data_IF_686017050044
#
_entry.id   IF_686017050044
#
_cell.length_a   1.000
_cell.length_b   1.000
_cell.length_c   1.000
_cell.angle_alpha   90.00
_cell.angle_beta   90.00
_cell.angle_gamma   90.00
#
_symmetry.space_group_name_H-M   'P 1'
#
loop_
_entity.id
_entity.type
_entity.pdbx_description
1 polymer ?
#
# COMPACT_ATOMS: atom_id res chain seq x y z
N UNK A 1 14.74 -0.27 4.20
CA UNK A 1 15.48 1.40 4.30
C UNK A 1 15.44 1.52 5.46
N UNK A 2 15.85 3.15 5.68
CA UNK A 2 15.97 3.28 7.35
C UNK A 2 14.72 3.35 8.17
N UNK A 3 13.50 2.78 7.82
CA UNK A 3 12.06 2.58 8.75
C UNK A 3 12.36 1.49 8.90
N UNK A 4 13.34 0.31 8.78
CA UNK A 4 13.49 -1.06 8.73
C UNK A 4 14.20 -1.46 10.11
N UNK A 5 13.27 -2.26 11.25
CA UNK A 5 14.49 -2.42 12.44
C UNK A 5 15.66 -3.53 12.18
N UNK A 6 16.08 -3.89 11.40
CA UNK A 6 17.10 -4.57 11.12
C UNK A 6 18.42 -4.07 9.86
N UNK A 7 18.40 -2.40 10.30
CA UNK A 7 19.31 -1.75 9.70
C UNK A 7 18.99 -2.07 8.00
N UNK A 8 17.84 -2.42 7.00
CA UNK A 8 18.17 -2.03 6.00
C UNK A 8 18.31 -3.70 5.28
N UNK A 9 18.57 -4.83 5.53
CA UNK A 9 19.08 -6.03 5.59
C UNK A 9 17.50 -6.73 5.03
N UNK A 10 16.90 -6.64 3.56
CA UNK A 10 15.55 -7.26 3.70
C UNK A 10 15.74 -9.20 3.43
N UNK A 11 14.90 -9.79 4.32
CA UNK A 11 14.65 -11.11 4.03
C UNK A 11 14.07 -11.37 3.13
N UNK A 12 14.03 -12.81 2.41
CA UNK A 12 12.89 -13.36 1.44
C UNK A 12 11.84 -13.17 2.31
N UNK A 13 11.67 -12.91 3.15
CA UNK A 13 10.38 -12.86 3.82
C UNK A 13 9.57 -11.70 3.46
N UNK A 14 10.50 -10.41 3.02
CA UNK A 14 9.64 -9.07 2.82
C UNK A 14 9.15 -9.47 1.16
N UNK A 15 9.53 -9.85 0.44
CA UNK A 15 9.22 -10.14 -0.59
C UNK A 15 8.01 -10.42 -0.59
N UNK A 16 7.94 -11.99 0.33
CA UNK A 16 6.36 -12.43 0.19
C UNK A 16 5.52 -11.86 0.35
N UNK A 17 6.18 -11.20 1.85
CA UNK A 17 4.39 -10.01 2.36
C UNK A 17 4.06 -8.94 1.44
N UNK A 18 5.15 -8.35 0.30
CA UNK A 18 4.17 -7.30 -0.39
C UNK A 18 3.99 -8.01 -1.78
N UNK A 19 4.61 -8.64 -2.22
CA UNK A 19 4.98 -9.24 -3.50
C UNK A 19 3.06 -10.38 -4.02
N UNK A 20 3.33 -10.87 -2.37
CA UNK A 20 1.90 -12.25 -3.22
C UNK A 20 1.20 -11.33 -3.49
N UNK A 21 0.45 -10.04 -3.23
CA UNK A 21 -1.05 -9.77 -3.31
C UNK A 21 -0.81 -9.44 -5.18
N UNK A 22 0.10 -8.65 -5.33
CA UNK A 22 0.62 -8.62 -7.02
C UNK A 22 0.77 -9.83 -7.47
N UNK A 23 1.39 -11.34 -6.92
CA UNK A 23 0.99 -12.21 -8.20
C UNK A 23 -0.19 -12.31 -7.97
N UNK A 24 -0.57 -12.88 -7.01
CA UNK A 24 -2.53 -13.33 -6.86
C UNK A 24 -3.19 -12.69 -7.63
N UNK A 25 -3.06 -11.42 -7.65
CA UNK A 25 -3.81 -10.34 -9.14
C UNK A 25 -3.31 -10.48 -10.53
N UNK A 26 -2.12 -10.36 -10.42
CA UNK A 26 -1.52 -11.31 -11.74
C UNK A 26 -2.01 -12.84 -12.64
N UNK A 27 -2.01 -13.83 -11.82
CA UNK A 27 -2.40 -15.01 -12.00
C UNK A 27 -4.05 -14.63 -12.33
N UNK A 28 -4.89 -13.97 -11.47
CA UNK A 28 -5.72 -13.85 -11.78
C UNK A 28 -6.68 -13.11 -12.98
N UNK A 29 -5.63 -12.04 -13.60
CA UNK A 29 -6.06 -11.93 -14.68
C UNK A 29 -5.40 -12.31 -15.78
N UNK A 30 -5.13 -13.59 -16.05
CA UNK A 30 -4.86 -14.03 -17.03
C UNK A 30 -5.68 -15.76 -17.13
N UNK A 31 -6.60 -15.68 -16.12
CA UNK A 31 -7.60 -16.92 -16.54
C UNK A 31 -8.50 -16.70 -17.01
N UNK A 32 -8.61 -15.70 -18.32
CA UNK A 32 -9.34 -15.03 -19.58
C UNK A 32 -10.49 -13.92 -19.04
N UNK A 33 -11.10 -13.28 -19.68
CA UNK A 33 -12.04 -12.56 -19.84
C UNK A 33 -12.57 -12.16 -18.20
N UNK A 34 -12.95 -12.77 -17.72
CA UNK A 34 -13.52 -13.14 -16.43
C UNK A 34 -13.00 -14.31 -15.11
N UNK A 35 -12.74 -13.98 -14.66
CA UNK A 35 -12.32 -15.07 -13.00
C UNK A 35 -13.28 -14.48 -11.93
N UNK A 36 -14.14 -16.10 -11.48
CA UNK A 36 -14.83 -15.34 -10.36
C UNK A 36 -15.39 -14.12 -10.46
N UNK A 37 -16.36 -14.09 -11.67
CA UNK A 37 -16.58 -12.89 -11.80
C UNK A 37 -16.37 -11.61 -12.34
N UNK A 38 -15.30 -11.34 -11.73
CA UNK A 38 -14.16 -10.10 -11.63
C UNK A 38 -13.78 -10.28 -13.40
N UNK A 39 -14.00 -8.96 -14.28
CA UNK A 39 -13.18 -8.57 -14.98
C UNK A 39 -11.35 -9.23 -15.32
N UNK A 40 -10.79 -9.22 -16.07
CA UNK A 40 -9.53 -9.40 -16.11
C UNK A 40 -8.58 -7.92 -16.15
N UNK A 41 -9.26 -6.38 -16.17
CA UNK A 41 -9.16 -5.70 -16.35
C UNK A 41 -9.05 -4.89 -15.00
N UNK A 42 -10.21 -5.28 -13.94
CA UNK A 42 -9.78 -5.29 -12.32
C UNK A 42 -8.83 -5.55 -11.73
N UNK A 43 -8.36 -7.08 -12.43
CA UNK A 43 -7.28 -7.92 -11.60
C UNK A 43 -6.19 -7.07 -11.69
N UNK A 44 -6.24 -6.70 -13.16
CA UNK A 44 -4.84 -5.74 -13.86
C UNK A 44 -4.88 -4.36 -13.10
N UNK A 45 -5.54 -3.87 -12.50
CA UNK A 45 -5.77 -2.90 -11.97
C UNK A 45 -5.30 -3.28 -10.35
N UNK A 46 -6.06 -4.00 -10.00
CA UNK A 46 -5.76 -4.54 -8.36
C UNK A 46 -4.18 -4.65 -8.26
N UNK A 47 -3.72 -5.25 -9.60
CA UNK A 47 -2.25 -5.39 -9.48
C UNK A 47 -1.07 -4.35 -9.46
N UNK A 48 -2.03 -3.28 -10.41
CA UNK A 48 -1.14 -2.18 -9.90
C UNK A 48 -1.28 -1.16 -8.71
N UNK A 49 -2.51 -1.17 -8.38
CA UNK A 49 -2.97 -0.34 -7.04
C UNK A 49 -2.06 -1.22 -5.41
N UNK A 50 -2.04 -3.14 -6.04
CA UNK A 50 -1.15 -3.46 -4.68
C UNK A 50 0.49 -2.68 -4.80
N UNK A 51 1.35 -2.65 -6.15
CA UNK A 51 2.44 -2.38 -6.07
C UNK A 51 2.62 -0.60 -5.77
N UNK A 52 1.64 0.03 -6.35
CA UNK A 52 1.39 1.15 -5.46
C UNK A 52 1.45 1.28 -4.65
N UNK A 53 0.36 0.60 -3.79
CA UNK A 53 0.54 0.55 -1.79
C UNK A 53 1.62 0.34 -1.41
N UNK A 54 2.52 -0.54 -2.12
CA UNK A 54 4.22 -0.50 -1.44
C UNK A 54 4.48 0.47 -1.85
N UNK A 55 4.56 1.14 -2.65
CA UNK A 55 5.84 2.48 -2.97
C UNK A 55 5.24 3.67 -2.18
N UNK A 56 3.51 3.83 -1.86
CA UNK A 56 3.26 4.96 -0.98
C UNK A 56 3.41 4.83 0.63
N UNK A 57 3.56 3.54 0.90
CA UNK A 57 3.72 3.06 2.27
C UNK A 57 4.84 3.19 2.45
N UNK A 58 6.47 2.96 1.41
CA UNK A 58 7.59 3.17 1.37
C UNK A 58 8.13 4.47 1.58
N UNK A 59 7.23 5.39 0.79
CA UNK A 59 7.60 6.71 0.76
C UNK A 59 6.75 7.42 1.38
N UNK A 60 6.35 7.33 2.44
CA UNK A 60 5.33 7.25 3.35
C UNK A 60 6.21 7.62 5.08
N UNK A 61 6.66 6.36 5.24
CA UNK A 61 7.50 6.05 5.94
C UNK A 61 9.02 6.35 5.99
N UNK A 62 9.49 6.64 4.63
CA UNK A 62 10.68 6.86 4.62
C UNK A 62 11.08 8.75 4.43
N UNK A 63 10.05 9.36 3.67
CA UNK A 63 10.06 10.63 4.04
C UNK A 63 9.44 11.11 5.12
N UNK A 64 8.35 10.39 5.75
CA UNK A 64 7.85 10.79 7.00
C UNK A 64 8.95 10.88 8.07
N UNK A 65 9.90 9.91 8.29
CA UNK A 65 11.03 9.98 9.21
C UNK A 65 12.39 10.29 8.96
N UNK A 66 12.39 10.89 7.53
CA UNK A 66 13.80 11.77 7.51
C UNK A 66 13.42 12.92 7.26
N UNK A 67 11.98 13.69 7.01
CA UNK A 67 11.79 14.95 6.66
C UNK A 67 10.52 15.13 7.18
N UNK A 68 9.58 14.78 8.52
CA UNK A 68 8.29 14.95 8.69
C UNK A 68 9.01 15.73 10.35
N UNK A 69 8.70 17.01 10.06
CA UNK A 69 8.84 17.84 10.67
C UNK A 69 7.89 17.59 12.30
N UNK A 70 6.62 17.21 12.06
CA UNK A 70 5.50 17.22 13.10
C UNK A 70 5.10 15.80 13.03
N UNK A 71 4.74 14.89 13.86
CA UNK A 71 4.46 13.22 13.31
C UNK A 71 3.03 13.44 15.03
N UNK A 72 2.08 12.39 14.12
CA UNK A 72 1.08 12.38 15.17
C UNK A 72 0.80 10.94 15.07
N UNK A 73 0.06 10.47 16.16
CA UNK A 73 -0.03 9.01 15.72
C UNK A 73 -2.09 9.12 15.15
N UNK A 74 -2.03 8.24 14.25
CA UNK A 74 -2.88 8.11 14.10
C UNK A 74 -4.35 7.96 14.32
N UNK A 75 -4.36 7.46 15.51
CA UNK A 75 -5.74 6.93 16.52
C UNK A 75 -6.03 8.33 17.31
N UNK A 76 -4.63 8.75 17.92
CA UNK A 76 -4.86 9.70 19.48
C UNK A 76 -4.99 10.81 18.86
N UNK A 77 -4.11 11.64 17.37
CA UNK A 77 -3.44 12.37 17.05
C UNK A 77 -2.71 13.23 17.88
N UNK A 78 -1.93 12.78 18.84
CA UNK A 78 -1.01 13.55 19.80
C UNK A 78 0.02 12.90 18.95
N UNK A 79 1.28 14.23 19.61
CA UNK A 79 2.81 14.23 19.10
C UNK A 79 3.34 13.42 19.46
N UNK A 80 4.13 12.27 18.50
CA UNK A 80 4.44 10.89 19.16
C UNK A 80 5.97 11.06 17.92
N UNK A 81 7.03 10.78 18.36
CA UNK A 81 8.46 11.27 17.65
C UNK A 81 8.33 10.20 16.32
N UNK A 82 9.07 10.59 14.96
CA UNK A 82 9.07 10.24 14.02
C UNK A 82 10.02 9.07 13.85
N UNK A 83 8.74 8.00 13.74
CA UNK A 83 9.34 6.70 13.12
C UNK A 83 9.06 5.18 14.09
N UNK A 84 7.53 6.36 15.20
CA UNK A 84 7.00 5.18 15.90
C UNK A 84 5.56 4.59 15.20
N UNK A 85 5.26 3.54 15.05
CA UNK A 85 4.44 2.50 14.23
C UNK A 85 2.95 3.32 14.44
N UNK A 86 2.51 3.27 13.32
CA UNK A 86 1.50 4.24 12.86
C UNK A 86 1.06 5.96 13.13
N UNK A 87 2.80 6.05 13.16
CA UNK A 87 2.58 7.98 12.90
C UNK A 87 2.65 8.28 11.20
N UNK A 88 1.93 9.72 11.15
CA UNK A 88 1.70 10.04 10.09
C UNK A 88 2.49 11.17 10.25
N UNK A 89 2.78 12.19 9.30
CA UNK A 89 3.07 13.26 9.16
C UNK A 89 2.69 14.02 7.74
N UNK A 90 2.71 15.06 7.09
CA UNK A 90 2.20 15.84 6.22
C UNK A 90 3.38 15.78 5.37
N UNK A 91 4.61 15.27 5.65
CA UNK A 91 5.37 15.46 4.09
C UNK A 91 5.45 13.74 4.05
N UNK A 92 4.99 12.72 5.03
CA UNK A 92 4.90 11.82 4.65
C UNK A 92 3.51 10.87 4.02
N UNK A 93 2.62 11.65 4.38
CA UNK A 93 0.91 11.47 3.29
C UNK A 93 0.95 12.48 2.10
N UNK A 94 1.73 13.36 2.04
CA UNK A 94 1.76 13.79 0.01
C UNK A 94 3.32 13.19 -0.18
N UNK A 95 4.14 12.65 0.33
CA UNK A 95 5.12 11.49 -0.29
C UNK A 95 3.97 10.31 -0.47
N UNK A 96 3.11 9.84 0.32
CA UNK A 96 2.49 8.54 0.03
C UNK A 96 1.74 8.92 -1.30
N UNK A 97 1.44 9.94 -1.36
CA UNK A 97 0.09 10.29 -2.69
C UNK A 97 1.14 10.58 -4.33
N UNK A 98 2.19 11.02 -3.97
CA UNK A 98 3.58 11.33 -4.72
C UNK A 98 3.77 9.79 -5.34
N UNK A 99 4.19 8.80 -4.56
CA UNK A 99 4.24 7.39 -4.85
C UNK A 99 3.78 6.55 -5.32
N UNK A 100 2.37 6.66 -4.62
CA UNK A 100 1.06 6.20 -5.59
C UNK A 100 0.80 6.21 -6.51
N UNK A 101 1.06 7.61 -7.43
CA UNK A 101 0.42 8.14 -8.58
C UNK A 101 1.84 7.79 -9.59
N UNK A 102 2.99 7.69 -9.12
CA UNK A 102 4.53 7.37 -9.90
C UNK A 102 3.91 5.80 -10.28
N UNK A 103 3.74 4.93 -9.58
CA UNK A 103 3.06 3.61 -10.01
C UNK A 103 2.42 3.56 -10.90
N UNK A 104 1.07 4.08 -10.50
CA UNK A 104 -0.35 4.07 -11.19
C UNK A 104 0.29 4.26 -12.25
N UNK A 105 0.86 5.76 -12.62
CA UNK A 105 1.55 6.30 -14.14
C UNK A 105 2.46 5.43 -14.83
N UNK A 106 2.65 5.16 -14.16
CA UNK A 106 4.36 3.82 -14.31
C UNK A 106 3.53 2.39 -15.03
N UNK A 107 2.11 1.61 -14.62
CA UNK A 107 1.05 1.55 -14.87
C UNK A 107 0.57 1.11 -16.31
N UNK A 108 -0.21 2.60 -16.05
CA UNK A 108 -0.36 3.17 -17.49
C UNK A 108 0.17 3.04 -18.82
N UNK A 109 1.97 3.43 -18.85
CA UNK A 109 2.56 3.84 -19.54
C UNK A 109 2.74 2.56 -19.82
N UNK A 110 2.76 1.16 -19.19
CA UNK A 110 3.19 0.12 -19.44
C UNK A 110 1.88 -0.60 -20.03
N UNK A 111 0.55 0.02 -20.48
CA UNK A 111 -0.43 -0.59 -20.84
C UNK A 111 -1.62 -1.56 -19.79
N UNK A 112 -0.69 -1.92 -18.64
CA UNK A 112 -1.67 -2.57 -17.47
C UNK A 112 -3.13 -2.23 -17.91
N UNK A 113 -2.85 -0.75 -16.89
CA UNK A 113 -4.02 0.02 -16.81
C UNK A 113 -4.07 0.69 -18.17
N UNK A 114 -5.77 1.09 -18.58
CA UNK A 114 -5.85 1.79 -19.74
C UNK A 114 -6.49 3.06 -20.10
N UNK A 115 -7.23 3.57 -19.04
CA UNK A 115 -7.82 4.90 -18.64
C UNK A 115 -7.22 6.00 -17.66
N UNK A 116 -7.12 6.94 -17.83
CA UNK A 116 -6.32 8.24 -16.76
C UNK A 116 -7.23 7.68 -15.50
N UNK A 117 -8.75 7.70 -15.96
CA UNK A 117 -9.55 7.36 -14.72
C UNK A 117 -9.43 6.37 -13.42
N UNK A 118 -8.69 5.17 -14.53
CA UNK A 118 -8.16 3.73 -13.41
C UNK A 118 -6.48 4.18 -12.70
N UNK A 119 -5.58 5.56 -12.91
CA UNK A 119 -4.76 5.84 -12.54
C UNK A 119 -5.50 6.89 -11.11
N UNK A 120 -6.35 7.53 -11.14
CA UNK A 120 -6.80 7.97 -10.09
C UNK A 120 -7.35 7.20 -9.02
N UNK A 121 -7.88 5.99 -9.64
CA UNK A 121 -8.60 5.43 -8.46
C UNK A 121 -7.26 4.27 -8.53
N UNK A 122 -6.04 3.81 -8.87
CA UNK A 122 -4.88 2.80 -8.15
C UNK A 122 -4.76 3.88 -7.00
N UNK A 123 -3.76 5.10 -7.50
CA UNK A 123 -3.19 6.44 -6.52
C UNK A 123 -4.16 6.42 -5.28
N UNK A 124 -5.85 6.50 -5.34
CA UNK A 124 -6.42 7.15 -4.17
C UNK A 124 -6.35 5.52 -3.28
N UNK A 125 -6.72 4.46 -4.35
CA UNK A 125 -6.46 2.92 -3.44
C UNK A 125 -5.14 3.02 -2.42
N UNK A 126 -3.81 3.39 -3.24
CA UNK A 126 -2.95 2.96 -2.60
C UNK A 126 -2.50 4.36 -1.44
N UNK A 127 -2.90 5.28 -1.93
CA UNK A 127 -2.92 6.19 -0.39
C UNK A 127 -4.27 5.78 0.69
N UNK A 128 -5.24 5.57 0.37
CA UNK A 128 -6.23 5.11 1.66
C UNK A 128 -5.74 4.09 1.81
N UNK A 129 -4.90 2.98 1.28
CA UNK A 129 -4.41 1.70 2.21
C UNK A 129 -3.36 2.03 2.84
N UNK A 130 -2.06 2.85 3.00
CA UNK A 130 -1.04 3.54 3.33
C UNK A 130 -1.91 4.44 4.56
N UNK A 131 -2.78 4.47 4.71
CA UNK A 131 -3.18 5.08 6.19
C UNK A 131 -4.07 4.00 6.48
N UNK A 132 -4.25 2.94 6.23
CA UNK A 132 -5.58 1.69 6.91
C UNK A 132 -4.05 1.07 7.88
N UNK A 133 -3.10 0.94 7.10
CA UNK A 133 -1.52 0.23 7.55
C UNK A 133 -1.50 1.19 8.88
N UNK A 134 -1.53 2.11 8.78
CA UNK A 134 -0.90 3.30 9.99
C UNK A 134 -1.38 2.77 10.94
N UNK A 135 -2.57 2.90 10.54
CA UNK A 135 -3.93 2.23 11.89
C UNK A 135 -3.56 0.95 12.42
N UNK A 136 -3.39 -0.02 11.72
CA UNK A 136 -3.00 -1.24 11.86
C UNK A 136 -1.73 -1.61 13.19
N UNK A 137 -0.85 -0.50 12.35
CA UNK A 137 0.57 -0.05 13.26
C UNK A 137 -0.01 0.42 14.58
N UNK A 138 -0.77 1.59 14.40
CA UNK A 138 -0.90 2.19 16.12
C UNK A 138 -1.77 1.37 16.79
N UNK A 139 -2.72 0.18 16.16
CA UNK A 139 -3.84 -0.53 17.18
C UNK A 139 -3.60 -1.64 17.10
N UNK A 140 -2.73 -2.60 16.76
CA UNK A 140 -2.35 -3.79 16.22
C UNK A 140 -0.86 -4.14 16.61
N UNK A 141 0.08 -3.61 16.13
CA UNK A 141 1.32 -4.01 16.35
C UNK A 141 2.20 -3.49 17.70
N UNK A 142 3.38 -4.62 17.86
CA UNK A 142 3.19 -4.46 19.47
C UNK A 142 2.19 -4.72 20.54
N UNK A 143 1.04 -4.94 20.67
CA UNK A 143 0.21 -5.38 21.60
C UNK A 143 0.53 -6.85 21.98
N UNK A 144 -0.05 -6.82 23.34
CA UNK A 144 0.64 -8.16 23.92
C UNK A 144 -0.61 -9.68 23.22
N UNK A 145 0.22 -10.81 22.94
CA UNK A 145 -0.45 -10.99 22.37
C UNK A 145 -1.08 -11.52 20.74
N UNK A 146 -0.41 -10.72 20.46
CA UNK A 146 -0.60 -10.77 18.84
C UNK A 146 0.65 -10.24 17.96
N UNK A 147 1.66 -11.20 18.55
CA UNK A 147 3.15 -11.24 18.39
C UNK A 147 3.15 -11.95 16.62
N UNK A 148 2.13 -12.34 16.03
CA UNK A 148 2.32 -12.76 14.95
C UNK A 148 1.59 -11.35 13.69
N UNK A 149 1.36 -10.65 14.36
CA UNK A 149 1.08 -9.11 13.13
C UNK A 149 2.59 -8.47 13.17
N UNK A 150 3.58 -9.24 12.17
CA UNK A 150 5.09 -9.02 11.91
C UNK A 150 4.93 -7.96 11.04
N UNK A 151 5.97 -7.46 10.78
CA UNK A 151 5.89 -6.33 9.35
C UNK A 151 5.20 -6.66 8.40
N UNK A 152 5.85 -8.10 7.84
CA UNK A 152 5.47 -8.90 6.40
C UNK A 152 3.99 -9.35 6.54
N UNK A 153 3.26 -9.57 7.67
CA UNK A 153 1.60 -9.83 7.61
C UNK A 153 1.18 -8.37 7.09
N UNK A 154 1.37 -6.95 8.32
CA UNK A 154 0.80 -6.42 8.21
C UNK A 154 1.00 -5.56 6.50
N UNK A 155 2.17 -5.68 5.81
CA UNK A 155 2.38 -5.58 4.26
C UNK A 155 1.76 -6.33 3.38
N UNK A 156 1.56 -7.19 3.91
CA UNK A 156 0.65 -8.36 2.58
C UNK A 156 -0.74 -7.86 3.09
N UNK A 157 -1.28 -7.45 4.00
CA UNK A 157 -2.91 -6.94 4.58
C UNK A 157 -3.00 -5.47 3.76
N UNK A 158 -1.95 -4.40 3.82
CA UNK A 158 -1.57 -3.16 3.11
C UNK A 158 -1.78 -3.58 1.81
N UNK A 159 -1.50 -4.05 1.27
CA UNK A 159 -1.17 -4.42 -0.54
C UNK A 159 -2.82 -5.18 -0.45
N UNK A 160 -2.82 -5.92 -0.11
CA UNK A 160 -4.15 -6.52 -0.41
C UNK A 160 -5.21 -5.56 -0.15
N UNK A 161 -5.58 -4.69 0.67
CA UNK A 161 -6.61 -3.60 0.79
C UNK A 161 -6.36 -2.72 -0.38
N UNK A 162 -5.03 -2.14 -0.76
CA UNK A 162 -5.05 -1.31 -1.76
C UNK A 162 -5.20 -2.00 -3.12
N UNK A 163 -5.14 -2.95 -3.02
CA UNK A 163 -6.00 -3.90 -4.81
C UNK A 163 -7.05 -4.04 -4.41
N UNK A 164 -8.06 -4.39 -3.23
CA UNK A 164 -9.40 -4.98 -2.91
C UNK A 164 -10.16 -3.50 -3.34
N UNK A 165 -9.62 -2.24 -2.63
CA UNK A 165 -9.99 -0.72 -2.99
C UNK A 165 -10.03 -0.10 -4.57
N UNK A 166 -9.64 -0.78 -5.23
CA UNK A 166 -9.14 -0.36 -6.40
C UNK A 166 -9.79 -1.54 -6.90
N UNK A 167 -10.21 -2.35 -7.44
CA UNK A 167 -10.72 -3.43 -7.85
C UNK A 167 -12.34 -3.12 -7.25
N UNK A 168 -12.44 -2.61 -6.49
CA UNK A 168 -14.31 -2.77 -5.81
C UNK A 168 -14.33 -0.84 -6.29
N UNK A 169 -13.49 -0.15 -6.15
CA UNK A 169 -13.57 1.45 -7.08
C UNK A 169 -13.95 1.25 -8.70
N UNK A 170 -13.06 0.50 -9.40
CA UNK A 170 -13.25 0.11 -10.77
C UNK A 170 -14.24 -0.46 -10.90
N UNK A 171 -14.78 -1.39 -10.50
CA UNK A 171 -16.21 -2.34 -10.63
C UNK A 171 -16.99 -1.48 -10.73
N UNK A 172 -16.88 -0.58 -9.68
CA UNK A 172 -18.02 0.63 -9.65
C UNK A 172 -18.45 1.81 -10.66
N UNK A 173 -16.84 2.31 -11.04
CA UNK A 173 -16.58 3.93 -11.40
C UNK A 173 -16.51 3.77 -13.28
N UNK A 174 -15.99 2.15 -13.87
CA UNK A 174 -15.55 2.20 -14.80
C UNK A 174 -16.25 0.75 -15.53
#
# INVERSE_FOLDING_TARGET
GIAEKRGGRRGPENVWGSALTGLICSVCSVQGDRFLGIPSTMFRLGYVASLATKLADTFASEIGKAYGKTTFLITTFERVEPGTEGAVSVEGTAAAAVGGLILSLYGWGMGLITTPFSVAISTTAAFLATNVESLIGATLQDKKGLDFMTNEVVNFINTLVGAAIAIAGGSLLL
#
